data_IF_139544967275
#
_entry.id   IF_139544967275
#
_cell.length_a   1.000
_cell.length_b   1.000
_cell.length_c   1.000
_cell.angle_alpha   90.00
_cell.angle_beta   90.00
_cell.angle_gamma   90.00
#
_symmetry.space_group_name_H-M   'P 1'
#
loop_
_entity.id
_entity.type
_entity.pdbx_description
1 polymer ?
#
# COMPACT_ATOMS: atom_id res chain seq x y z
N UNK A 1 -3.54 -6.01 12.22
CA UNK A 1 -4.34 -6.36 11.47
C UNK A 1 -4.99 -5.67 10.19
N UNK A 2 -4.70 -6.24 8.90
CA UNK A 2 -4.79 -5.98 7.46
C UNK A 2 -4.19 -4.59 6.95
N UNK A 3 -4.76 -4.09 5.97
CA UNK A 3 -4.12 -2.46 5.47
C UNK A 3 -4.17 -1.07 6.20
N UNK A 4 -5.42 -1.74 7.31
CA UNK A 4 -5.54 -0.34 8.02
C UNK A 4 -4.32 -0.12 9.13
N UNK A 5 -3.29 -1.27 9.45
CA UNK A 5 -2.33 -1.09 9.82
C UNK A 5 -1.43 -0.49 9.05
N UNK A 6 -1.21 -0.83 7.92
CA UNK A 6 0.13 -0.42 7.27
C UNK A 6 -0.29 1.60 6.81
N UNK A 7 -1.93 1.74 6.94
CA UNK A 7 -1.70 3.10 7.27
C UNK A 7 -0.92 3.75 8.44
N UNK A 8 -0.76 2.87 9.03
CA UNK A 8 0.42 3.27 10.33
C UNK A 8 1.60 3.21 10.05
N UNK A 9 1.88 1.69 9.72
CA UNK A 9 3.13 1.18 9.64
C UNK A 9 4.08 1.81 8.17
N UNK A 10 3.28 2.72 7.40
CA UNK A 10 4.38 3.17 6.30
C UNK A 10 4.86 4.69 6.80
N UNK A 11 4.21 5.53 6.84
CA UNK A 11 4.82 6.57 7.68
C UNK A 11 5.62 6.31 8.56
N UNK A 12 5.61 5.25 10.01
CA UNK A 12 6.29 5.24 10.64
C UNK A 12 7.92 4.60 10.14
N UNK A 13 7.35 4.16 9.19
CA UNK A 13 8.76 3.42 8.57
C UNK A 13 9.47 4.01 7.79
N UNK A 14 9.03 5.51 6.95
CA UNK A 14 9.46 6.09 6.26
C UNK A 14 10.02 7.87 6.34
N UNK A 15 9.33 7.99 7.42
CA UNK A 15 9.07 9.44 7.61
C UNK A 15 9.50 9.37 9.59
N UNK A 16 10.35 10.99 9.50
CA UNK A 16 10.43 11.42 10.95
C UNK A 16 9.24 12.64 10.99
N UNK A 17 8.95 12.69 12.16
CA UNK A 17 7.52 13.94 12.45
C UNK A 17 8.16 14.60 11.63
N UNK A 18 7.14 15.49 10.83
CA UNK A 18 7.28 16.97 10.32
C UNK A 18 7.58 16.75 8.94
N UNK A 19 8.10 15.38 8.49
CA UNK A 19 8.46 15.59 6.97
C UNK A 19 7.05 15.55 5.88
N UNK A 20 7.03 15.65 4.70
CA UNK A 20 5.96 15.84 4.16
C UNK A 20 5.62 14.60 3.08
N UNK A 21 4.55 14.61 3.14
CA UNK A 21 4.06 13.37 2.27
C UNK A 21 2.98 13.44 1.05
N UNK A 22 3.34 13.14 0.14
CA UNK A 22 1.90 13.35 -1.15
C UNK A 22 0.95 12.52 -0.96
N UNK A 23 -0.33 12.30 -1.27
CA UNK A 23 -1.10 11.68 -1.67
C UNK A 23 -2.32 12.19 -2.30
N UNK A 24 -2.83 11.01 -2.82
CA UNK A 24 -3.80 10.93 -4.20
C UNK A 24 -4.96 10.81 -3.28
N UNK A 25 -5.82 11.83 -3.22
CA UNK A 25 -7.75 11.29 -2.67
C UNK A 25 -8.71 10.86 -3.89
N UNK A 26 -8.99 9.89 -3.67
CA UNK A 26 -10.14 8.87 -4.68
C UNK A 26 -10.97 8.70 -4.01
N UNK A 27 -11.00 8.39 -3.06
CA UNK A 27 -12.22 7.76 -1.64
C UNK A 27 -12.35 7.30 -0.34
N UNK A 28 -13.07 6.44 0.25
CA UNK A 28 -12.90 6.20 1.58
C UNK A 28 -11.67 5.71 2.21
N UNK A 29 -11.00 4.91 1.32
CA UNK A 29 -9.67 4.39 1.70
C UNK A 29 -8.28 5.63 1.92
N UNK A 30 -8.15 5.96 0.33
CA UNK A 30 -7.22 6.75 0.49
C UNK A 30 -7.60 8.24 1.91
N UNK A 31 -8.50 8.46 1.93
CA UNK A 31 -9.09 9.60 2.80
C UNK A 31 -8.57 8.75 4.33
N UNK A 32 -8.73 7.24 4.58
CA UNK A 32 -8.65 6.81 6.45
C UNK A 32 -6.69 6.76 5.84
N UNK A 33 -6.08 6.21 5.07
CA UNK A 33 -5.10 6.56 4.92
C UNK A 33 -3.87 7.66 5.15
N UNK A 34 -4.56 9.00 4.58
CA UNK A 34 -4.33 10.30 4.99
C UNK A 34 -4.62 10.97 6.02
N UNK A 35 -5.83 10.56 7.32
CA UNK A 35 -6.13 10.41 8.31
C UNK A 35 -5.24 10.05 9.32
N UNK A 36 -4.96 8.85 8.94
CA UNK A 36 -3.94 7.67 9.93
C UNK A 36 -2.02 8.32 9.66
N UNK A 37 -1.53 8.93 8.08
CA UNK A 37 -0.38 9.44 7.90
C UNK A 37 -0.55 10.79 8.71
N UNK A 38 -1.73 11.50 9.30
CA UNK A 38 -1.40 12.85 9.71
C UNK A 38 -1.31 12.79 11.22
N UNK A 39 -2.20 11.68 11.99
CA UNK A 39 -1.56 10.58 13.46
C UNK A 39 -0.19 10.72 13.28
N UNK A 40 0.68 10.01 12.33
CA UNK A 40 1.86 10.41 12.76
C UNK A 40 2.52 11.49 13.22
N UNK A 41 2.29 12.43 12.36
CA UNK A 41 3.10 13.73 12.94
C UNK A 41 3.95 13.99 11.81
N UNK A 42 3.12 13.94 10.68
CA UNK A 42 3.50 14.42 8.98
C UNK A 42 2.68 15.38 8.74
N UNK A 43 3.45 15.94 7.65
CA UNK A 43 2.56 17.10 7.07
C UNK A 43 2.22 16.00 5.71
N UNK A 44 0.96 16.21 5.32
CA UNK A 44 0.08 15.48 4.32
C UNK A 44 -0.02 17.05 3.26
N UNK A 45 0.35 16.38 2.21
CA UNK A 45 0.01 17.35 0.79
C UNK A 45 -0.64 16.48 0.03
N UNK A 46 -2.35 17.00 0.40
CA UNK A 46 -3.04 16.19 -0.79
C UNK A 46 -2.95 16.71 -2.52
N UNK A 47 -2.54 16.13 -3.09
CA UNK A 47 -2.02 16.51 -4.43
C UNK A 47 -3.16 16.57 -5.47
N UNK A 48 -3.95 15.50 -5.61
CA UNK A 48 -5.78 16.05 -5.91
C UNK A 48 -6.54 15.44 -5.01
N UNK A 49 -7.93 15.87 -5.22
CA UNK A 49 -8.94 15.44 -4.10
C UNK A 49 -9.88 15.21 -5.38
N UNK A 50 -10.98 14.32 -5.19
CA UNK A 50 -11.56 13.71 -6.03
C UNK A 50 -13.17 14.15 -5.41
N UNK A 51 -13.36 14.84 -4.22
CA UNK A 51 -14.43 15.23 -3.82
C UNK A 51 -15.98 15.87 -4.73
N UNK A 52 -15.08 16.19 -5.83
CA UNK A 52 -16.26 17.53 -6.25
C UNK A 52 -16.54 16.44 -6.90
N UNK A 53 -16.21 15.27 -7.85
CA UNK A 53 -16.65 14.09 -8.68
C UNK A 53 -17.85 13.42 -7.60
N UNK A 54 -17.05 13.43 -6.55
CA UNK A 54 -17.88 12.67 -5.60
C UNK A 54 -17.44 11.18 -5.27
N UNK A 55 -16.10 11.31 -5.63
CA UNK A 55 -15.31 10.13 -5.56
C UNK A 55 -15.68 8.95 -7.10
N UNK A 56 -15.76 9.38 -8.19
CA UNK A 56 -16.32 8.54 -9.11
C UNK A 56 -15.20 8.72 -10.52
N UNK A 57 -14.23 9.76 -10.06
CA UNK A 57 -12.83 9.80 -11.50
C UNK A 57 -11.65 9.61 -10.36
N UNK A 58 -10.39 9.17 -11.27
CA UNK A 58 -9.62 9.48 -10.63
C UNK A 58 -8.27 10.96 -11.44
N UNK A 59 -7.40 11.52 -10.75
CA UNK A 59 -6.94 12.73 -11.37
C UNK A 59 -6.50 11.74 -12.81
N UNK A 60 -6.35 12.76 -13.50
CA UNK A 60 -5.82 13.09 -15.26
C UNK A 60 -3.90 12.83 -14.79
N UNK A 61 -3.57 11.85 -15.86
CA UNK A 61 -2.39 11.86 -15.46
C UNK A 61 -1.37 13.31 -16.26
N UNK A 62 -0.44 13.62 -15.04
CA UNK A 62 0.25 14.59 -15.28
C UNK A 62 -0.19 16.33 -14.41
N UNK A 63 -1.60 15.87 -13.84
CA UNK A 63 -2.67 16.80 -13.42
C UNK A 63 -1.99 16.98 -12.35
N UNK A 64 -0.73 16.67 -11.42
CA UNK A 64 -0.44 16.78 -10.16
C UNK A 64 1.51 16.56 -10.41
N UNK A 65 1.88 17.32 -9.48
CA UNK A 65 3.60 17.10 -8.74
C UNK A 65 3.32 16.72 -7.95
N UNK A 66 4.20 15.69 -7.49
CA UNK A 66 5.11 15.61 -6.54
C UNK A 66 5.55 16.51 -5.54
N UNK A 67 5.76 17.14 -4.71
CA UNK A 67 6.42 18.33 -4.16
C UNK A 67 8.13 17.49 -3.78
N UNK A 68 9.09 18.46 -4.45
CA UNK A 68 10.56 18.37 -3.70
C UNK A 68 11.12 17.86 -2.10
N UNK A 69 11.29 17.03 -2.11
CA UNK A 69 11.71 16.49 -0.92
C UNK A 69 10.97 15.79 -0.09
N UNK A 70 9.62 15.28 -0.69
CA UNK A 70 8.36 14.44 0.04
C UNK A 70 9.27 13.06 0.20
N UNK A 71 8.21 12.40 1.52
CA UNK A 71 9.54 11.04 1.55
C UNK A 71 8.74 10.27 0.66
N UNK A 72 7.11 9.95 0.28
CA UNK A 72 6.76 8.87 -0.65
C UNK A 72 5.40 9.45 -1.26
N UNK A 73 5.16 9.58 -1.88
CA UNK A 73 3.63 9.39 -3.05
C UNK A 73 2.57 8.01 -2.81
N UNK A 74 1.74 8.53 -2.14
CA UNK A 74 0.63 7.42 -1.66
C UNK A 74 -0.46 7.26 -2.07
N UNK A 75 -0.86 6.03 -3.24
CA UNK A 75 -2.18 6.02 -3.63
C UNK A 75 -2.76 4.87 -3.18
N UNK A 76 -4.08 4.79 -3.65
CA UNK A 76 -5.10 3.30 -3.64
C UNK A 76 -5.66 3.17 -5.06
N UNK A 77 -4.63 2.49 -5.56
CA UNK A 77 -4.94 1.91 -7.09
C UNK A 77 -6.83 1.51 -7.51
N UNK A 78 -7.63 1.15 -6.44
CA UNK A 78 -8.82 0.71 -6.44
C UNK A 78 -9.66 1.13 -5.26
N UNK A 79 -10.40 2.39 -4.92
CA UNK A 79 -11.42 2.27 -4.08
C UNK A 79 -12.49 1.33 -4.40
N UNK A 80 -12.28 -0.03 -3.95
CA UNK A 80 -13.38 -0.40 -3.67
C UNK A 80 -14.74 -0.50 -3.25
N UNK A 81 -14.77 0.82 -2.06
CA UNK A 81 -16.45 1.07 -1.93
C UNK A 81 -17.11 1.86 -2.92
N UNK A 82 -16.13 2.98 -3.40
CA UNK A 82 -16.68 4.12 -4.45
C UNK A 82 -16.33 3.30 -5.84
N UNK A 83 -15.69 2.16 -6.49
CA UNK A 83 -15.89 1.44 -7.69
C UNK A 83 -15.08 2.00 -8.18
N UNK A 84 -14.02 3.16 -8.22
CA UNK A 84 -13.29 3.59 -8.69
C UNK A 84 -11.44 3.33 -9.17
N UNK A 85 -11.26 3.07 -9.91
CA UNK A 85 -9.72 2.57 -10.08
C UNK A 85 -8.62 3.43 -11.43
N UNK A 86 -7.39 3.60 -11.10
CA UNK A 86 -6.65 4.28 -11.39
C UNK A 86 -6.18 3.41 -12.88
N UNK A 87 -6.38 3.53 -14.29
CA UNK A 87 -6.06 3.38 -15.49
C UNK A 87 -4.67 3.09 -15.50
N UNK A 88 -3.91 3.73 -14.46
CA UNK A 88 -2.61 4.38 -14.72
C UNK A 88 -1.28 4.37 -13.17
N UNK A 89 -0.33 3.59 -13.45
CA UNK A 89 0.68 4.13 -12.28
C UNK A 89 0.92 5.48 -12.46
N UNK A 90 0.84 6.46 -11.17
CA UNK A 90 1.28 7.55 -11.13
C UNK A 90 2.32 7.79 -10.83
N UNK A 91 2.89 8.67 -11.77
CA UNK A 91 4.48 9.19 -11.90
C UNK A 91 4.62 9.77 -10.14
N UNK A 92 5.92 9.45 -9.41
CA UNK A 92 6.14 9.56 -8.22
C UNK A 92 7.63 10.61 -8.18
N UNK A 93 7.58 11.40 -9.66
CA UNK A 93 8.89 11.32 -9.83
C UNK A 93 10.13 11.25 -8.65
N UNK A 94 10.82 11.54 -8.19
CA UNK A 94 12.10 10.74 -7.08
C UNK A 94 11.68 10.01 -5.77
N UNK A 95 10.11 10.28 -5.22
CA UNK A 95 10.01 9.74 -4.33
C UNK A 95 9.24 8.78 -4.83
N UNK A 96 9.33 7.78 -3.28
CA UNK A 96 8.94 6.23 -3.11
C UNK A 96 7.19 6.09 -3.60
N UNK A 97 7.15 5.63 -4.75
CA UNK A 97 5.17 5.17 -4.76
C UNK A 97 5.38 4.19 -3.64
N UNK A 98 3.81 4.73 -3.41
CA UNK A 98 3.54 3.49 -2.04
C UNK A 98 2.11 3.11 -2.74
N UNK A 99 1.54 2.04 -2.85
CA UNK A 99 0.23 1.59 -3.10
C UNK A 99 -0.27 0.75 -1.98
N UNK A 100 -2.12 1.01 -2.00
CA UNK A 100 -3.10 0.04 -0.90
C UNK A 100 -3.30 -0.96 -2.28
N UNK A 101 -2.50 -2.24 -2.38
CA UNK A 101 -3.32 -3.31 -3.60
C UNK A 101 -4.09 -4.09 -2.99
N UNK A 102 -5.01 -3.64 -1.23
CA UNK A 102 -5.98 -4.86 -0.94
C UNK A 102 -6.99 -4.99 -1.84
N UNK A 103 -7.74 -4.60 -2.98
CA UNK A 103 -8.63 -5.14 -3.76
C UNK A 103 -7.91 -5.63 -5.33
N UNK A 104 -6.75 -5.59 -5.43
CA UNK A 104 -6.10 -5.78 -6.70
C UNK A 104 -5.18 -6.65 -6.84
N UNK A 105 -4.55 -7.17 -5.34
CA UNK A 105 -3.28 -7.91 -5.23
C UNK A 105 -3.73 -8.98 -6.35
N UNK A 106 -2.86 -9.66 -6.86
CA UNK A 106 -3.01 -10.81 -7.89
C UNK A 106 -3.88 -10.89 -8.95
N UNK A 107 -4.70 -9.43 -9.30
CA UNK A 107 -6.06 -9.20 -9.82
C UNK A 107 -5.33 -9.12 -11.40
N UNK A 108 -4.17 -8.86 -12.01
CA UNK A 108 -3.43 -9.04 -13.40
C UNK A 108 -1.84 -8.87 -13.07
N UNK A 109 -1.25 -8.91 -14.15
CA UNK A 109 0.44 -8.48 -13.73
C UNK A 109 0.60 -7.29 -13.30
N UNK A 110 2.06 -7.04 -12.51
CA UNK A 110 2.14 -5.61 -12.09
C UNK A 110 3.73 -5.76 -11.90
N UNK A 111 4.28 -4.73 -12.51
CA UNK A 111 5.71 -4.61 -11.94
C UNK A 111 5.92 -3.96 -11.12
N UNK A 112 6.73 -4.82 -9.81
CA UNK A 112 6.11 -4.44 -8.38
C UNK A 112 7.53 -3.22 -8.43
N UNK A 113 8.53 -3.57 -9.41
CA UNK A 113 10.01 -2.74 -9.45
C UNK A 113 9.54 -0.92 -9.51
N UNK A 114 8.81 -0.64 -9.92
CA UNK A 114 7.89 0.77 -10.09
C UNK A 114 7.50 0.97 -8.53
N UNK A 115 7.44 0.53 -7.74
CA UNK A 115 7.12 0.69 -6.49
C UNK A 115 8.19 0.81 -5.39
N UNK A 116 8.23 1.60 -4.41
CA UNK A 116 8.27 1.47 -2.98
C UNK A 116 8.49 0.41 -2.12
N UNK A 117 7.05 0.68 -2.11
CA UNK A 117 5.99 -0.44 -1.27
C UNK A 117 4.85 -0.61 -1.53
N UNK A 118 4.25 -2.00 -1.54
CA UNK A 118 3.10 -2.15 -2.17
C UNK A 118 2.74 -3.16 -0.75
N UNK A 119 0.97 -2.83 -0.32
CA UNK A 119 0.51 -3.77 0.50
C UNK A 119 -0.93 -3.81 0.65
N UNK A 120 -1.18 -4.91 1.13
CA UNK A 120 -2.76 -4.94 0.87
C UNK A 120 -3.02 -5.76 2.05
N UNK A 121 -4.41 -5.66 2.36
CA UNK A 121 -5.27 -7.20 3.24
C UNK A 121 -5.51 -7.96 2.37
N UNK A 122 -5.37 -9.30 3.16
CA UNK A 122 -5.69 -10.37 2.33
C UNK A 122 -7.08 -10.71 2.08
N UNK A 123 -7.87 -10.17 2.64
CA UNK A 123 -9.49 -10.70 3.36
C UNK A 123 -10.25 -10.21 1.71
N UNK A 124 -9.89 -9.95 0.99
CA UNK A 124 -10.37 -9.28 -0.43
C UNK A 124 -9.98 -9.85 -1.52
N UNK A 125 -8.88 -9.81 -2.32
CA UNK A 125 -8.56 -10.18 -3.47
C UNK A 125 -7.44 -11.65 -3.34
N UNK A 126 -6.73 -11.08 -2.29
CA UNK A 126 -5.55 -12.22 -2.04
C UNK A 126 -6.00 -13.81 -1.39
N UNK A 127 -7.22 -13.83 -0.62
CA UNK A 127 -7.49 -15.10 -0.27
C UNK A 127 -8.07 -14.35 1.55
N UNK A 128 -7.80 -15.07 2.62
CA UNK A 128 -8.22 -14.99 3.99
C UNK A 128 -8.25 -13.91 4.97
N UNK A 129 -8.92 -13.46 5.84
CA UNK A 129 -8.56 -12.37 6.78
C UNK A 129 -8.02 -13.05 7.58
N UNK A 130 -6.65 -12.14 7.80
CA UNK A 130 -5.79 -11.99 9.25
C UNK A 130 -4.63 -12.18 9.04
N UNK A 131 -4.24 -11.56 7.35
CA UNK A 131 -3.35 -11.60 7.36
C UNK A 131 -2.65 -10.02 6.20
N UNK A 132 -1.84 -8.79 6.26
CA UNK A 132 -1.54 -8.33 5.16
C UNK A 132 -0.25 -8.88 4.87
N UNK A 133 0.14 -8.55 3.13
CA UNK A 133 1.09 -8.70 2.90
C UNK A 133 1.72 -7.23 1.96
N UNK A 134 2.90 -7.34 2.58
CA UNK A 134 3.49 -5.95 1.87
C UNK A 134 4.79 -6.71 1.32
N UNK A 135 5.10 -5.61 0.30
CA UNK A 135 6.51 -6.11 -0.26
C UNK A 135 7.07 -4.25 -0.27
N UNK A 136 8.13 -4.45 0.28
CA UNK A 136 9.09 -3.46 0.35
C UNK A 136 10.28 -3.40 -0.08
N UNK A 137 10.50 -2.29 -0.98
CA UNK A 137 11.73 -2.37 -2.21
C UNK A 137 13.21 -1.93 -0.57
N UNK A 138 14.12 -2.81 -0.75
CA UNK A 138 15.43 -2.79 0.33
C UNK A 138 15.98 -1.86 1.14
N UNK A 139 15.88 -0.68 0.03
CA UNK A 139 16.62 0.55 0.19
C UNK A 139 15.61 1.37 1.26
N UNK A 140 14.76 1.04 1.47
CA UNK A 140 14.00 1.84 2.23
C UNK A 140 13.69 0.64 4.02
N UNK A 141 14.01 0.18 3.86
CA UNK A 141 14.47 -1.13 5.05
C UNK A 141 15.28 -0.40 6.27
N UNK A 142 15.18 -0.08 7.37
CA UNK A 142 16.21 0.06 8.60
C UNK A 142 15.76 1.58 8.25
N UNK A 143 14.78 2.40 7.77
CA UNK A 143 14.28 3.78 8.09
C UNK A 143 13.00 4.03 9.03
N UNK A 144 12.66 2.83 9.97
CA UNK A 144 11.50 2.75 10.99
C UNK A 144 12.75 4.49 11.79
N UNK A 145 11.76 4.74 12.67
CA UNK A 145 11.77 5.61 14.13
C UNK A 145 12.32 5.15 15.00
N UNK A 146 13.11 5.36 16.10
CA UNK A 146 13.97 4.59 16.99
C UNK A 146 12.14 4.42 17.95
N UNK A 147 11.22 4.95 18.13
CA UNK A 147 10.18 4.72 18.90
C UNK A 147 8.74 3.67 18.65
N UNK A 148 9.65 3.34 17.36
CA UNK A 148 8.80 2.31 16.51
C UNK A 148 8.40 1.22 17.41
N UNK A 149 7.45 0.01 17.38
CA UNK A 149 7.43 -0.75 17.93
C UNK A 149 7.72 -1.98 17.32
N UNK A 150 8.51 -3.17 17.49
CA UNK A 150 9.43 -4.00 16.83
C UNK A 150 8.18 -4.82 15.51
N UNK A 151 6.79 -4.74 16.29
CA UNK A 151 6.01 -5.77 15.45
C UNK A 151 5.53 -4.30 14.21
N UNK A 152 5.61 -3.26 14.00
CA UNK A 152 5.53 -2.39 12.92
C UNK A 152 6.68 -2.18 12.45
N UNK A 153 8.19 -2.34 12.91
CA UNK A 153 9.47 -1.95 12.33
C UNK A 153 9.67 -2.87 11.08
N UNK A 154 9.30 -2.96 9.75
CA UNK A 154 9.54 -4.02 8.89
C UNK A 154 11.04 -4.25 8.29
N UNK A 155 12.14 -3.57 8.86
CA UNK A 155 13.22 -4.24 9.20
C UNK A 155 13.83 -5.43 10.24
N UNK A 156 12.69 -5.11 11.16
CA UNK A 156 12.73 -6.41 12.41
C UNK A 156 11.81 -7.71 11.66
N UNK A 157 11.12 -7.24 10.71
CA UNK A 157 9.74 -8.17 10.06
C UNK A 157 10.35 -9.29 9.21
N UNK A 158 11.32 -8.47 8.59
CA UNK A 158 12.21 -9.06 7.18
C UNK A 158 13.30 -9.98 8.22
N UNK A 159 14.04 -9.67 8.99
CA UNK A 159 15.11 -10.51 10.01
C UNK A 159 14.35 -11.53 10.24
N UNK A 160 13.10 -11.39 10.65
CA UNK A 160 12.31 -12.97 11.23
C UNK A 160 11.41 -13.53 10.72
N UNK A 161 11.71 -13.55 9.11
CA UNK A 161 11.02 -13.75 8.21
C UNK A 161 9.29 -13.80 8.39
N UNK A 162 9.12 -12.84 8.43
CA UNK A 162 7.96 -12.54 9.28
C UNK A 162 7.14 -13.26 10.03
N UNK A 163 8.16 -13.88 11.07
CA UNK A 163 7.94 -14.36 12.35
C UNK A 163 7.71 -13.85 13.31
N UNK A 164 7.96 -12.93 13.96
CA UNK A 164 7.97 -11.99 14.90
C UNK A 164 7.44 -12.86 15.85
N UNK A 165 6.45 -13.15 16.24
CA UNK A 165 5.41 -13.55 16.99
C UNK A 165 4.72 -14.73 15.92
N UNK A 166 4.05 -15.82 16.43
CA UNK A 166 3.56 -17.14 16.07
C UNK A 166 2.22 -16.62 15.24
N UNK A 167 2.25 -16.46 13.81
CA UNK A 167 1.76 -16.17 12.66
C UNK A 167 0.40 -16.73 12.80
N UNK A 168 -0.68 -16.62 11.91
CA UNK A 168 -1.89 -16.70 11.71
C UNK A 168 -2.04 -18.20 10.73
N UNK A 169 -1.34 -19.68 11.18
CA UNK A 169 -0.83 -19.96 10.10
C UNK A 169 -2.05 -20.89 9.11
N UNK A 170 -3.22 -20.79 9.78
CA UNK A 170 -4.20 -21.39 9.21
C UNK A 170 -4.39 -20.68 7.30
N UNK A 171 -4.27 -18.88 7.95
CA UNK A 171 -4.97 -18.15 6.83
C UNK A 171 -3.33 -17.95 5.81
N UNK A 172 -2.22 -18.56 6.59
CA UNK A 172 -0.85 -18.96 5.44
C UNK A 172 -1.39 -19.83 4.71
N UNK A 173 -1.78 -21.30 5.24
CA UNK A 173 -1.69 -22.21 4.80
C UNK A 173 -3.26 -21.65 3.06
N UNK A 174 -3.84 -21.25 3.55
CA UNK A 174 -5.12 -21.20 2.41
C UNK A 174 -4.27 -20.23 1.60
N UNK A 175 -3.47 -19.19 2.18
CA UNK A 175 -3.27 -18.39 1.09
C UNK A 175 -2.18 -19.03 0.05
N UNK A 176 -1.35 -19.97 0.13
CA UNK A 176 -0.52 -20.72 0.04
C UNK A 176 -1.49 -21.55 -1.02
N UNK A 177 -2.48 -22.02 -0.88
CA UNK A 177 -3.37 -23.20 -1.48
C UNK A 177 -3.60 -22.02 -3.13
N UNK A 178 -4.14 -20.78 -2.33
CA UNK A 178 -4.96 -19.67 -3.49
C UNK A 178 -3.71 -19.22 -4.76
N UNK A 179 -2.54 -19.59 -4.19
CA UNK A 179 -1.22 -18.71 -4.80
C UNK A 179 -0.75 -19.80 -5.67
N UNK A 180 -0.85 -21.18 -5.60
CA UNK A 180 -0.57 -22.29 -6.05
C UNK A 180 -1.89 -22.89 -7.07
N UNK A 181 -3.16 -22.77 -6.71
CA UNK A 181 -4.40 -21.97 -7.81
C UNK A 181 -4.30 -21.60 -8.91
N UNK A 182 -3.92 -20.31 -8.92
CA UNK A 182 -3.39 -19.23 -9.56
C UNK A 182 -2.32 -19.68 -10.59
N UNK A 183 -1.58 -20.17 -10.06
CA UNK A 183 -0.42 -20.83 -10.92
C UNK A 183 -0.85 -21.34 -11.90
N UNK A 184 -1.36 -22.87 -11.27
CA UNK A 184 -2.00 -24.08 -11.75
C UNK A 184 -3.31 -23.48 -13.11
N UNK A 185 -3.18 -22.40 -12.84
CA UNK A 185 -4.61 -21.49 -13.91
C UNK A 185 -4.21 -20.72 -14.93
N UNK A 186 -2.60 -20.70 -15.42
CA UNK A 186 -2.24 -19.78 -15.80
C UNK A 186 -1.65 -18.63 -15.34
N UNK A 187 -1.23 -18.12 -14.16
CA UNK A 187 -0.90 -17.05 -13.33
C UNK A 187 -1.55 -15.97 -13.87
N UNK A 188 -0.87 -14.87 -13.15
CA UNK A 188 -1.44 -13.58 -13.04
C UNK A 188 -1.55 -13.11 -14.78
N UNK A 189 -1.41 -13.58 -15.75
CA UNK A 189 -1.92 -13.20 -17.17
C UNK A 189 -3.31 -13.47 -16.97
N UNK A 190 -3.79 -15.03 -16.97
CA UNK A 190 -5.02 -15.07 -16.94
C UNK A 190 -5.78 -14.87 -15.59
N UNK A 191 -5.31 -14.84 -15.16
CA UNK A 191 -6.37 -13.58 -13.77
C UNK A 191 -6.66 -12.11 -14.33
N UNK A 192 -5.62 -11.72 -15.53
CA UNK A 192 -6.00 -10.32 -16.02
C UNK A 192 -7.20 -10.55 -16.93
N UNK A 193 -7.64 -11.74 -17.53
CA UNK A 193 -8.43 -11.37 -18.86
C UNK A 193 -9.67 -11.99 -18.72
#
# INVERSE_FOLDING_TARGET
GGATGQFSAVPVNLTAPGDTVAFLNTGQWSAKAIKEAARQGVVVSTLADEADSSYTTTPEPGSFTVPDGARYLHYTPNETIGGVEFPYIPDAGDAPLVADLSSTYLSRPLDVSRYGVVYGGAQKNLGPAGLAVVIVREDLLGRARPDVPAIWDWSVMAAKDSMLNTPPTFSIYLLSLILHWIEDTGGLAAMGE
#
